data_IF_218829702774
#
_entry.id   IF_218829702774
#
_cell.length_a   1.000
_cell.length_b   1.000
_cell.length_c   1.000
_cell.angle_alpha   90.00
_cell.angle_beta   90.00
_cell.angle_gamma   90.00
#
_symmetry.space_group_name_H-M   'P 1'
#
loop_
_entity.id
_entity.type
_entity.pdbx_description
1 polymer ?
#
# COMPACT_ATOMS: atom_id res chain seq x y z
N UNK A 1 -25.02 -21.43 -15.67
CA UNK A 1 -25.56 -20.70 -16.52
C UNK A 1 -24.76 -19.36 -16.99
N UNK A 2 -24.36 -18.69 -16.49
CA UNK A 2 -23.34 -18.15 -17.50
C UNK A 2 -22.48 -18.65 -18.14
N UNK A 3 -21.76 -19.45 -18.01
CA UNK A 3 -20.88 -20.71 -18.84
C UNK A 3 -21.53 -21.21 -20.23
N UNK A 4 -22.85 -21.24 -20.04
CA UNK A 4 -23.67 -21.80 -21.10
C UNK A 4 -23.95 -20.67 -21.99
N UNK A 5 -23.98 -19.75 -21.78
CA UNK A 5 -23.80 -18.01 -22.25
C UNK A 5 -22.49 -17.62 -23.44
N UNK A 6 -21.63 -18.34 -22.60
CA UNK A 6 -20.33 -18.09 -23.13
C UNK A 6 -20.51 -19.15 -24.96
N UNK A 7 -20.59 -20.24 -24.14
CA UNK A 7 -21.06 -21.23 -25.15
C UNK A 7 -21.53 -21.04 -26.60
N UNK A 8 -22.52 -20.14 -26.41
CA UNK A 8 -23.30 -19.78 -27.34
C UNK A 8 -23.13 -18.30 -27.58
N UNK A 9 -22.31 -17.43 -27.95
CA UNK A 9 -21.69 -16.69 -27.77
C UNK A 9 -22.59 -15.41 -27.60
N UNK A 10 -23.88 -15.38 -26.40
CA UNK A 10 -24.67 -14.66 -26.21
C UNK A 10 -24.18 -13.74 -24.97
N UNK A 11 -22.79 -13.59 -24.93
CA UNK A 11 -22.26 -12.35 -23.61
C UNK A 11 -21.79 -10.92 -24.83
N UNK A 12 -22.30 -9.73 -24.74
CA UNK A 12 -21.93 -8.52 -25.76
C UNK A 12 -21.33 -7.78 -24.47
N UNK A 13 -20.16 -7.44 -24.86
CA UNK A 13 -19.29 -6.21 -24.24
C UNK A 13 -19.11 -5.59 -24.94
N UNK A 14 -19.82 -4.55 -24.84
CA UNK A 14 -19.92 -2.91 -25.56
C UNK A 14 -18.84 -2.32 -25.42
N UNK A 15 -18.20 -2.49 -24.35
CA UNK A 15 -16.94 -1.44 -24.41
C UNK A 15 -15.96 -1.85 -24.44
N UNK A 16 -15.27 -3.61 -25.48
CA UNK A 16 -14.19 -3.81 -25.73
C UNK A 16 -13.20 -3.24 -26.43
N UNK A 17 -14.08 -2.19 -27.12
CA UNK A 17 -12.67 -1.64 -28.10
C UNK A 17 -12.77 0.45 -27.58
N UNK A 18 -13.11 0.06 -26.63
CA UNK A 18 -13.06 1.37 -25.75
C UNK A 18 -11.85 1.55 -24.27
N UNK A 19 -11.64 2.51 -24.28
CA UNK A 19 -10.26 2.79 -23.58
C UNK A 19 -11.21 3.62 -22.23
N UNK A 20 -10.63 3.65 -20.86
CA UNK A 20 -11.47 3.78 -19.87
C UNK A 20 -12.07 5.47 -19.72
N UNK A 21 -10.96 6.63 -20.10
CA UNK A 21 -10.74 7.82 -20.60
C UNK A 21 -12.22 8.00 -21.93
N UNK A 22 -12.14 7.14 -22.37
CA UNK A 22 -13.11 7.09 -23.36
C UNK A 22 -14.52 6.90 -23.19
N UNK A 23 -14.73 5.65 -22.12
CA UNK A 23 -15.85 5.09 -21.72
C UNK A 23 -16.56 6.46 -20.81
N UNK A 24 -15.65 7.08 -20.03
CA UNK A 24 -15.45 8.40 -19.25
C UNK A 24 -15.97 9.30 -19.94
N UNK A 25 -15.44 9.69 -21.05
CA UNK A 25 -16.26 11.04 -21.61
C UNK A 25 -17.68 10.65 -22.67
N UNK A 26 -17.70 9.22 -22.97
CA UNK A 26 -19.23 8.60 -23.32
C UNK A 26 -20.17 8.78 -22.57
N UNK A 27 -19.76 8.74 -21.04
CA UNK A 27 -20.84 8.43 -19.54
C UNK A 27 -20.87 10.08 -19.78
N UNK A 28 -20.55 11.34 -19.62
CA UNK A 28 -20.66 12.85 -19.33
C UNK A 28 -21.37 12.68 -20.36
N UNK A 29 -21.64 12.52 -21.72
CA UNK A 29 -22.18 12.69 -23.01
C UNK A 29 -24.09 12.12 -22.55
N UNK A 30 -24.29 10.86 -21.69
CA UNK A 30 -25.00 10.56 -21.44
C UNK A 30 -25.94 10.88 -20.43
N UNK A 31 -24.83 11.87 -19.90
CA UNK A 31 -25.47 12.61 -18.26
C UNK A 31 -25.52 11.69 -17.41
N UNK A 32 -24.36 11.31 -17.25
CA UNK A 32 -24.49 10.43 -16.02
C UNK A 32 -23.41 10.97 -14.81
N UNK A 33 -23.99 10.93 -13.68
CA UNK A 33 -22.87 12.09 -12.63
C UNK A 33 -21.62 11.98 -12.49
N UNK A 34 -20.67 13.08 -12.50
CA UNK A 34 -19.54 12.58 -12.46
C UNK A 34 -18.87 12.45 -11.18
N UNK A 35 -18.99 11.70 -10.31
CA UNK A 35 -19.50 11.63 -9.04
C UNK A 35 -19.20 9.74 -9.30
N UNK A 36 -20.12 9.52 -10.20
CA UNK A 36 -20.15 7.94 -10.76
C UNK A 36 -18.92 8.17 -11.62
N UNK A 37 -18.23 8.55 -12.80
CA UNK A 37 -17.52 8.31 -13.48
C UNK A 37 -15.91 8.39 -13.09
N UNK A 38 -15.42 9.47 -11.91
CA UNK A 38 -14.75 9.49 -11.43
C UNK A 38 -14.40 8.81 -10.34
N UNK A 39 -15.05 7.76 -10.02
CA UNK A 39 -14.72 6.96 -8.54
C UNK A 39 -13.51 6.34 -9.17
N UNK A 40 -12.43 5.80 -7.95
CA UNK A 40 -11.69 5.40 -8.04
C UNK A 40 -12.31 3.25 -8.29
N UNK A 41 -11.06 3.17 -8.77
CA UNK A 41 -11.74 1.43 -9.46
C UNK A 41 -11.74 0.43 -8.09
N UNK A 42 -12.76 -0.06 -7.22
CA UNK A 42 -12.73 -0.91 -6.54
C UNK A 42 -13.26 -2.09 -6.69
N UNK A 43 -11.92 -3.22 -6.16
CA UNK A 43 -11.77 -4.51 -6.19
C UNK A 43 -13.18 -5.26 -6.32
N UNK A 44 -12.93 -6.62 -7.00
CA UNK A 44 -14.26 -7.19 -7.51
C UNK A 44 -14.71 -7.86 -6.06
N UNK A 45 -13.43 -8.30 -4.91
CA UNK A 45 -13.57 -9.39 -3.86
C UNK A 45 -13.73 -8.39 -3.07
N UNK A 46 -14.04 -6.49 -3.23
CA UNK A 46 -14.60 -5.87 -2.39
C UNK A 46 -13.52 -5.35 -1.29
N UNK A 47 -14.30 -5.60 -0.03
CA UNK A 47 -13.22 -5.07 1.21
C UNK A 47 -12.58 -6.29 1.78
N UNK A 48 -12.76 -7.32 1.21
CA UNK A 48 -12.34 -9.06 1.60
C UNK A 48 -10.53 -8.55 1.60
N UNK A 49 -10.07 -8.41 0.97
CA UNK A 49 -8.83 -7.82 0.72
C UNK A 49 -8.11 -6.68 0.89
N UNK A 50 -8.80 -6.17 2.20
CA UNK A 50 -8.80 -4.86 2.10
C UNK A 50 -8.40 -5.13 4.07
N UNK A 51 -8.94 -6.42 4.24
CA UNK A 51 -9.16 -6.54 6.05
C UNK A 51 -8.05 -7.53 6.29
N UNK A 52 -6.95 -7.17 6.84
CA UNK A 52 -6.04 -8.00 7.43
C UNK A 52 -6.42 -9.21 8.21
N UNK A 53 -6.59 -10.58 8.29
CA UNK A 53 -7.00 -11.36 8.96
C UNK A 53 -5.96 -12.48 9.40
N UNK A 54 -5.89 -12.86 10.66
CA UNK A 54 -4.39 -13.94 11.10
C UNK A 54 -5.04 -14.46 11.97
N UNK A 55 -4.94 -15.77 12.25
CA UNK A 55 -5.23 -16.85 13.49
C UNK A 55 -4.23 -16.67 14.07
N UNK A 56 -3.14 -16.75 13.68
CA UNK A 56 -1.97 -16.52 14.25
C UNK A 56 -0.62 -15.64 14.24
N UNK A 57 0.02 -14.82 15.17
CA UNK A 57 1.13 -13.68 14.72
C UNK A 57 1.89 -14.21 13.65
N UNK A 58 2.20 -13.77 12.70
CA UNK A 58 3.44 -14.06 11.63
C UNK A 58 4.67 -14.02 11.82
N UNK A 59 5.50 -14.81 12.35
CA UNK A 59 6.90 -14.53 12.57
C UNK A 59 8.01 -15.31 12.15
N UNK A 60 8.49 -15.12 10.89
CA UNK A 60 9.61 -15.80 9.95
C UNK A 60 10.40 -15.87 10.73
N UNK A 61 11.67 -16.60 10.18
CA UNK A 61 12.65 -17.69 11.06
C UNK A 61 13.83 -16.63 12.09
N UNK A 62 13.65 -15.39 10.71
CA UNK A 62 14.79 -14.31 10.69
C UNK A 62 13.82 -13.16 11.01
N UNK A 63 12.94 -13.07 12.01
CA UNK A 63 12.15 -12.29 12.29
C UNK A 63 12.93 -11.20 13.57
N UNK A 64 13.88 -12.19 14.57
CA UNK A 64 14.60 -11.25 15.48
C UNK A 64 15.68 -10.57 14.47
N UNK A 65 16.51 -11.00 13.57
CA UNK A 65 17.37 -10.53 12.91
C UNK A 65 16.97 -9.30 12.04
N UNK A 66 15.54 -9.20 11.82
CA UNK A 66 15.21 -7.91 10.70
C UNK A 66 14.72 -7.50 11.88
N UNK A 67 14.45 -7.57 12.84
CA UNK A 67 14.14 -6.29 13.87
C UNK A 67 15.07 -5.70 14.51
N UNK A 68 16.43 -5.71 14.47
CA UNK A 68 17.46 -5.58 15.18
C UNK A 68 18.01 -4.62 13.82
N UNK A 69 18.17 -5.12 12.76
CA UNK A 69 18.88 -4.62 11.15
C UNK A 69 17.76 -3.56 11.51
N UNK A 70 16.14 -3.22 11.50
CA UNK A 70 15.34 -2.03 11.63
C UNK A 70 15.88 -1.06 12.81
N UNK A 71 16.02 -1.23 13.57
CA UNK A 71 16.35 -0.09 14.74
C UNK A 71 17.73 -0.04 14.54
N UNK A 72 18.98 -1.13 13.63
CA UNK A 72 20.38 0.26 13.47
C UNK A 72 19.74 1.00 12.12
N UNK A 73 18.96 0.51 11.16
CA UNK A 73 18.71 1.34 10.13
C UNK A 73 18.42 2.61 10.96
N UNK A 74 17.61 3.19 11.53
CA UNK A 74 16.65 4.25 11.75
C UNK A 74 17.70 4.85 12.71
N UNK A 75 18.51 4.18 13.74
CA UNK A 75 20.15 4.38 14.37
C UNK A 75 21.20 5.48 13.26
N UNK A 76 21.07 4.12 12.27
CA UNK A 76 22.46 5.04 11.29
C UNK A 76 22.32 5.95 10.48
N UNK A 77 20.42 5.98 10.03
CA UNK A 77 20.10 7.05 9.53
C UNK A 77 20.20 8.44 9.55
N UNK A 78 20.81 8.58 11.11
CA UNK A 78 21.12 9.47 11.77
C UNK A 78 22.76 10.26 11.52
N UNK A 79 23.09 9.45 10.96
CA UNK A 79 24.86 8.98 10.84
C UNK A 79 24.99 9.10 9.00
N UNK A 80 25.01 9.29 7.90
CA UNK A 80 24.90 9.34 6.60
C UNK A 80 24.09 10.22 5.83
N UNK A 81 24.98 11.06 4.63
CA UNK A 81 24.62 11.96 3.62
C UNK A 81 24.46 13.37 4.25
N UNK A 82 25.27 14.11 3.71
CA UNK A 82 25.57 15.78 3.96
C UNK A 82 24.27 15.98 3.49
N UNK A 83 23.48 15.90 2.71
CA UNK A 83 22.35 17.14 1.78
C UNK A 83 20.97 16.05 2.39
N UNK A 84 21.31 14.93 2.69
CA UNK A 84 19.56 14.76 3.92
C UNK A 84 19.42 14.81 5.54
N UNK A 85 20.92 14.97 5.79
CA UNK A 85 21.45 15.33 7.20
C UNK A 85 20.58 16.61 7.82
N UNK A 86 20.70 17.77 7.43
CA UNK A 86 19.61 18.76 7.39
C UNK A 86 18.30 18.35 7.51
N UNK A 87 17.64 17.81 6.62
CA UNK A 87 15.88 17.61 7.02
C UNK A 87 16.15 16.52 7.87
N UNK A 88 16.55 15.33 7.88
CA UNK A 88 16.69 13.90 9.07
C UNK A 88 16.79 14.79 10.38
N UNK A 89 17.93 15.60 10.48
CA UNK A 89 18.15 16.43 11.62
C UNK A 89 16.83 17.32 12.34
N UNK A 90 16.51 18.32 11.46
CA UNK A 90 15.48 19.38 11.77
C UNK A 90 14.13 18.00 12.33
N UNK A 91 13.73 16.91 11.71
CA UNK A 91 13.11 15.87 12.06
C UNK A 91 13.13 15.20 12.84
N UNK A 92 14.61 14.98 13.36
CA UNK A 92 15.26 14.13 14.05
C UNK A 92 15.02 14.84 15.48
N UNK A 93 15.26 15.95 15.56
CA UNK A 93 15.53 16.68 17.26
C UNK A 93 14.39 17.19 17.52
N UNK A 94 12.97 17.09 16.85
CA UNK A 94 11.61 17.39 17.19
C UNK A 94 11.17 16.07 17.50
N UNK A 95 11.66 14.83 17.04
CA UNK A 95 11.01 13.28 17.50
C UNK A 95 11.94 12.38 17.70
N UNK A 96 11.41 11.44 18.61
CA UNK A 96 12.10 10.33 18.63
C UNK A 96 11.51 8.98 17.88
N UNK A 97 12.68 8.62 17.05
CA UNK A 97 11.74 7.79 15.66
C UNK A 97 12.45 5.97 16.44
N UNK A 98 11.06 5.61 16.53
CA UNK A 98 11.37 3.85 16.69
C UNK A 98 10.61 3.81 15.43
N UNK A 99 11.60 2.39 14.95
CA UNK A 99 10.72 1.54 14.00
C UNK A 99 10.61 -0.08 14.56
N UNK A 100 9.35 -0.44 14.41
CA UNK A 100 9.45 -2.21 14.43
C UNK A 100 8.78 -2.83 13.22
N UNK A 101 9.06 -4.10 13.38
CA UNK A 101 8.20 -4.95 12.25
C UNK A 101 7.51 -5.57 12.98
N UNK A 102 6.11 -5.42 12.49
CA UNK A 102 5.01 -5.86 12.63
C UNK A 102 4.74 -7.47 12.31
N UNK A 103 4.38 -8.43 13.24
CA UNK A 103 3.74 -9.47 12.83
C UNK A 103 2.86 -10.26 11.87
N UNK A 104 2.50 -9.18 11.03
CA UNK A 104 1.41 -9.41 9.93
C UNK A 104 2.17 -9.59 8.43
N UNK A 105 1.18 -10.69 7.51
CA UNK A 105 1.66 -10.28 6.28
C UNK A 105 0.91 -9.60 5.30
N UNK A 106 1.48 -9.00 3.86
CA UNK A 106 1.10 -8.09 3.59
C UNK A 106 1.48 -8.88 1.60
N UNK A 107 0.53 -8.43 1.01
CA UNK A 107 1.30 -9.00 -0.39
C UNK A 107 2.21 -7.59 -1.12
N UNK A 108 3.33 -8.11 -1.53
CA UNK A 108 4.20 -6.85 -2.26
C UNK A 108 4.77 -7.36 -3.69
N UNK A 109 4.72 -7.26 -4.86
CA UNK A 109 4.62 -7.41 -5.71
C UNK A 109 6.48 -7.21 -6.09
N UNK A 110 7.32 -7.94 -6.37
CA UNK A 110 8.98 -7.81 -6.71
C UNK A 110 9.32 -7.99 -8.13
N UNK A 111 9.74 -6.65 -8.42
CA UNK A 111 10.43 -6.50 -10.00
C UNK A 111 11.80 -7.41 -9.49
N UNK A 112 12.13 -8.11 -10.64
CA UNK A 112 13.27 -9.05 -10.64
C UNK A 112 14.79 -8.33 -10.11
N UNK A 113 14.49 -7.34 -10.25
CA UNK A 113 16.08 -6.66 -9.84
C UNK A 113 16.40 -5.89 -8.73
N UNK A 114 15.53 -5.81 -7.73
CA UNK A 114 15.96 -5.37 -6.63
C UNK A 114 15.89 -6.03 -5.02
N UNK A 115 16.94 -5.91 -4.63
CA UNK A 115 16.83 -7.22 -3.61
C UNK A 115 16.20 -6.70 -2.40
N UNK A 116 15.07 -7.63 -1.54
CA UNK A 116 14.39 -7.98 -0.62
C UNK A 116 14.21 -6.80 0.68
N UNK A 117 13.33 -6.06 0.68
CA UNK A 117 13.20 -5.56 1.95
C UNK A 117 11.17 -5.15 1.93
N UNK A 118 10.65 -6.10 1.66
CA UNK A 118 8.95 -5.77 2.33
C UNK A 118 8.65 -5.44 3.33
N UNK A 119 9.16 -4.47 4.16
CA UNK A 119 8.63 -4.02 5.47
C UNK A 119 8.00 -3.05 5.61
N UNK A 120 6.52 -3.38 6.14
CA UNK A 120 6.11 -1.94 6.51
C UNK A 120 6.59 -1.37 7.72
N UNK A 121 7.44 -0.44 7.36
CA UNK A 121 8.02 0.65 8.60
C UNK A 121 6.93 1.39 9.04
N UNK A 122 6.53 1.32 10.76
CA UNK A 122 5.62 2.16 11.11
C UNK A 122 6.26 3.01 12.25
N UNK A 123 6.50 4.03 11.44
CA UNK A 123 6.80 5.07 11.93
C UNK A 123 6.07 5.95 13.00
N UNK A 124 6.67 5.48 14.29
CA UNK A 124 5.86 6.13 15.46
C UNK A 124 6.66 7.21 15.78
N UNK A 125 5.58 8.54 15.80
CA UNK A 125 5.31 9.79 16.46
C UNK A 125 4.93 10.05 17.32
N UNK A 126 5.76 9.81 18.89
CA UNK A 126 5.09 10.03 20.45
C UNK A 126 4.97 11.74 20.50
N UNK A 127 3.81 12.20 20.18
CA UNK A 127 3.51 13.62 20.04
C UNK A 127 2.99 13.85 21.99
N UNK A 128 3.17 14.64 22.70
CA UNK A 128 2.77 14.99 23.93
C UNK A 128 1.15 14.85 23.87
N UNK A 129 0.47 14.64 23.32
CA UNK A 129 -0.91 14.12 23.25
C UNK A 129 -1.32 12.69 21.92
N UNK A 130 -1.23 11.82 22.59
CA UNK A 130 -1.15 10.38 22.19
C UNK A 130 -2.15 10.74 20.96
N UNK A 131 -1.50 10.40 19.74
CA UNK A 131 -2.30 10.27 18.66
C UNK A 131 -1.61 9.73 17.74
N UNK A 132 -1.77 8.23 17.24
CA UNK A 132 -0.84 7.38 16.30
C UNK A 132 -1.13 7.75 14.81
N UNK A 133 -0.17 8.15 14.23
CA UNK A 133 0.09 8.43 12.40
C UNK A 133 0.59 7.40 11.84
N UNK A 134 0.59 6.49 11.29
CA UNK A 134 0.87 5.34 10.38
C UNK A 134 0.96 6.08 8.69
N UNK A 135 2.37 6.72 8.62
CA UNK A 135 2.63 7.19 7.33
C UNK A 135 2.94 5.87 6.63
N UNK A 136 2.70 5.50 5.42
CA UNK A 136 3.50 4.45 4.38
C UNK A 136 3.95 5.34 3.02
N UNK A 137 5.79 5.15 3.07
CA UNK A 137 6.83 5.60 2.09
C UNK A 137 6.04 4.84 1.14
#
# INVERSE_FOLDING_TARGET
MVRQLHLHDRIVEPFKDFHIDEVRTLGRELGLPAELLERHPFPSTGLSIRIIYAEELFMEADFDEKQVLIRLMVDYAKMTSEEDRFLLEELSSRNQYVATLLPIRIVGVQVQDLRNLDVMLVEYKQNVYGSMVISSS
#
